data_IF_847625303914
#
_entry.id   IF_847625303914
#
_cell.length_a   1.000
_cell.length_b   1.000
_cell.length_c   1.000
_cell.angle_alpha   90.00
_cell.angle_beta   90.00
_cell.angle_gamma   90.00
#
_symmetry.space_group_name_H-M   'P 1'
#
loop_
_entity.id
_entity.type
_entity.pdbx_description
1 polymer ?
#
# COMPACT_ATOMS: atom_id res chain seq x y z
N UNK A 1 43.00 -25.84 31.94
CA UNK A 1 42.69 -24.73 31.23
C UNK A 1 41.29 -25.35 30.02
N UNK A 2 40.06 -24.39 30.92
CA UNK A 2 38.92 -24.93 29.88
C UNK A 2 38.73 -23.78 29.14
N UNK A 3 38.51 -24.31 27.85
CA UNK A 3 38.20 -23.20 26.63
C UNK A 3 36.32 -23.35 26.18
N UNK A 4 35.59 -22.01 26.96
CA UNK A 4 34.74 -22.03 26.84
C UNK A 4 34.13 -21.76 25.21
N UNK A 5 33.87 -22.33 24.46
CA UNK A 5 33.78 -22.11 22.93
C UNK A 5 32.05 -21.51 23.41
N UNK A 6 32.20 -20.24 23.00
CA UNK A 6 30.86 -19.05 22.83
C UNK A 6 30.63 -19.33 21.61
N UNK A 7 29.08 -20.34 21.32
CA UNK A 7 28.62 -20.46 20.00
C UNK A 7 27.66 -19.22 19.61
N UNK A 8 28.46 -18.67 18.85
CA UNK A 8 27.42 -17.24 18.66
C UNK A 8 26.38 -18.14 17.61
N UNK A 9 25.30 -18.22 17.97
CA UNK A 9 24.23 -18.56 17.22
C UNK A 9 23.44 -17.07 16.38
N UNK A 10 23.67 -16.66 15.20
CA UNK A 10 23.64 -15.81 14.26
C UNK A 10 21.64 -16.21 13.86
N UNK A 11 20.94 -15.64 14.64
CA UNK A 11 20.15 -15.51 14.51
C UNK A 11 19.72 -14.72 12.89
N UNK A 12 19.72 -15.28 11.90
CA UNK A 12 19.36 -14.59 10.79
C UNK A 12 17.74 -14.37 10.72
N UNK A 13 17.58 -12.86 11.25
CA UNK A 13 15.80 -12.66 10.94
C UNK A 13 15.20 -12.39 9.74
N UNK A 14 14.97 -13.41 8.87
CA UNK A 14 14.15 -13.55 7.46
C UNK A 14 13.40 -12.41 7.69
N UNK A 15 13.27 -10.98 7.60
CA UNK A 15 12.14 -10.27 7.55
C UNK A 15 10.85 -10.78 6.34
N UNK A 16 9.98 -11.33 6.87
CA UNK A 16 8.97 -12.15 5.89
C UNK A 16 8.18 -10.86 5.39
N UNK A 17 8.10 -10.53 4.61
CA UNK A 17 7.73 -9.35 3.77
C UNK A 17 6.18 -9.37 3.76
N UNK A 18 5.01 -8.93 4.92
CA UNK A 18 4.39 -8.49 5.18
C UNK A 18 3.33 -7.73 4.22
N UNK A 19 2.11 -8.65 3.74
CA UNK A 19 1.19 -8.06 2.60
C UNK A 19 0.48 -6.88 3.77
N UNK A 20 0.49 -5.33 3.02
CA UNK A 20 -0.45 -4.40 3.69
C UNK A 20 -2.04 -4.83 4.40
N UNK A 21 -2.67 -4.66 5.37
CA UNK A 21 -3.58 -5.17 5.84
C UNK A 21 -4.43 -4.51 4.84
N UNK A 22 -6.32 -5.07 4.82
CA UNK A 22 -6.83 -4.13 3.99
C UNK A 22 -7.24 -3.33 4.77
N UNK A 23 -7.37 -2.18 4.42
CA UNK A 23 -7.96 -0.63 5.34
C UNK A 23 -9.70 -0.81 5.53
N UNK A 24 -9.73 -0.32 6.64
CA UNK A 24 -10.87 0.21 7.04
C UNK A 24 -11.83 1.17 7.08
N UNK A 25 -13.19 1.35 6.67
CA UNK A 25 -13.49 2.49 6.12
C UNK A 25 -12.92 3.50 7.17
N UNK A 26 -12.89 3.38 8.46
CA UNK A 26 -12.25 4.41 9.83
C UNK A 26 -10.70 4.76 9.27
N UNK A 27 -9.74 3.80 8.94
CA UNK A 27 -8.73 4.21 8.59
C UNK A 27 -8.60 4.87 7.02
N UNK A 28 -9.27 5.00 6.31
CA UNK A 28 -9.57 5.72 5.11
C UNK A 28 -9.76 6.98 5.31
N UNK A 29 -10.56 7.07 5.92
CA UNK A 29 -11.17 8.99 6.31
C UNK A 29 -10.05 9.43 7.05
N UNK A 30 -9.57 8.97 8.21
CA UNK A 30 -8.51 9.05 9.16
C UNK A 30 -7.11 9.76 8.30
N UNK A 31 -6.60 8.57 7.17
CA UNK A 31 -5.85 8.62 6.55
C UNK A 31 -5.90 9.56 5.35
N UNK A 32 -7.49 9.47 4.93
CA UNK A 32 -7.49 11.33 4.18
C UNK A 32 -7.89 12.77 4.75
N UNK A 33 -7.79 12.69 5.71
CA UNK A 33 -7.74 13.61 6.74
C UNK A 33 -6.52 13.93 7.06
N UNK A 34 -5.28 13.07 6.65
CA UNK A 34 -3.89 13.26 7.79
C UNK A 34 -2.92 14.49 6.92
N UNK A 35 -3.10 15.17 5.43
CA UNK A 35 -2.65 16.10 5.25
C UNK A 35 -1.11 15.87 4.56
N UNK A 36 -1.65 14.64 4.21
CA UNK A 36 -0.35 14.19 2.93
C UNK A 36 -1.33 13.16 1.74
N UNK A 37 -0.34 13.56 0.72
CA UNK A 37 -0.91 12.63 -0.65
C UNK A 37 -1.11 10.88 0.33
N UNK A 38 -1.92 10.43 -0.87
CA UNK A 38 -2.53 8.76 -0.49
C UNK A 38 -2.94 7.96 -1.57
N UNK A 39 -2.31 7.20 -1.78
CA UNK A 39 -2.43 6.13 -3.06
C UNK A 39 -3.77 5.06 -2.17
N UNK A 40 -4.86 4.84 -3.25
CA UNK A 40 -5.61 3.36 -2.07
C UNK A 40 -5.83 2.59 -3.24
N UNK A 41 -5.16 1.33 -3.28
CA UNK A 41 -5.06 0.14 -4.00
C UNK A 41 -6.34 -0.71 -4.02
N UNK A 42 -7.34 -0.51 -4.51
CA UNK A 42 -8.53 -1.38 -4.45
C UNK A 42 -8.21 -2.68 -5.23
N UNK A 43 -8.31 -4.02 -4.88
CA UNK A 43 -7.87 -5.10 -5.22
C UNK A 43 -8.34 -5.99 -4.42
N UNK A 44 -8.04 -7.71 -4.61
CA UNK A 44 -8.31 -8.91 -3.69
C UNK A 44 -6.55 -9.91 -3.47
N UNK A 45 -6.83 -10.51 -2.67
CA UNK A 45 -5.38 -11.23 -2.13
C UNK A 45 -5.19 -12.75 -3.10
N UNK A 46 -6.59 -12.42 -3.84
CA UNK A 46 -6.63 -13.92 -4.57
C UNK A 46 -6.69 -13.38 -6.31
N UNK A 47 -6.67 -12.07 -6.54
CA UNK A 47 -6.03 -11.97 -7.94
C UNK A 47 -5.21 -11.19 -8.29
N UNK A 48 -4.50 -12.12 -9.59
CA UNK A 48 -3.06 -12.82 -9.88
C UNK A 48 -2.39 -10.98 -9.94
N UNK A 49 -3.18 -9.89 -11.03
CA UNK A 49 -2.25 -8.73 -11.37
C UNK A 49 -2.39 -7.73 -9.57
N UNK A 50 -2.68 -8.20 -9.02
CA UNK A 50 -3.05 -7.71 -7.68
C UNK A 50 -2.08 -8.18 -6.63
N UNK A 51 -1.72 -9.65 -6.38
CA UNK A 51 -0.76 -9.95 -6.12
C UNK A 51 0.46 -9.41 -6.78
N UNK A 52 0.69 -9.15 -7.57
CA UNK A 52 2.21 -8.73 -7.91
C UNK A 52 1.62 -6.71 -7.31
N UNK A 53 1.22 -6.45 -6.98
CA UNK A 53 0.85 -4.83 -6.54
C UNK A 53 1.57 -5.40 -5.12
N UNK A 54 1.44 -6.23 -4.13
CA UNK A 54 1.49 -5.88 -3.01
C UNK A 54 2.98 -5.56 -2.40
N UNK A 55 3.85 -6.59 -3.03
CA UNK A 55 5.42 -5.87 -2.64
C UNK A 55 5.73 -4.93 -2.96
N UNK A 56 4.81 -4.17 -4.38
CA UNK A 56 5.45 -2.71 -4.46
C UNK A 56 5.04 -1.48 -3.28
N UNK A 57 3.35 -1.89 -3.06
CA UNK A 57 2.76 -1.22 -2.24
C UNK A 57 3.79 -1.02 -0.34
N UNK A 58 3.84 -2.29 0.13
CA UNK A 58 4.93 -2.37 0.80
C UNK A 58 5.83 -2.17 0.90
N UNK A 59 6.84 -2.04 -0.29
CA UNK A 59 8.12 -0.74 -0.22
C UNK A 59 8.01 0.75 -0.34
N UNK A 60 7.28 1.00 -1.41
CA UNK A 60 6.53 2.30 -1.19
C UNK A 60 5.72 2.67 0.52
N UNK A 61 5.00 1.54 1.01
CA UNK A 61 5.08 2.07 2.61
C UNK A 61 6.06 2.50 3.28
N UNK A 62 7.31 1.90 3.26
CA UNK A 62 8.62 1.95 3.88
C UNK A 62 9.41 3.51 3.16
N UNK A 63 9.54 3.32 2.32
CA UNK A 63 10.20 4.82 1.35
C UNK A 63 9.11 5.72 1.80
N UNK A 64 8.34 5.83 1.48
CA UNK A 64 6.85 6.56 1.49
C UNK A 64 6.68 7.34 3.09
N UNK A 65 7.44 6.40 4.05
CA UNK A 65 6.52 6.94 5.73
C UNK A 65 6.87 8.41 5.95
N UNK A 66 5.64 8.78 6.26
CA UNK A 66 5.86 10.31 6.84
C UNK A 66 5.67 11.32 6.05
N UNK A 67 5.59 11.12 4.66
CA UNK A 67 5.56 11.73 3.26
C UNK A 67 4.31 11.39 2.10
N UNK A 68 4.21 10.32 2.45
CA UNK A 68 2.64 9.79 1.64
C UNK A 68 2.19 8.57 2.42
N UNK A 69 0.70 8.29 2.30
CA UNK A 69 0.12 7.29 3.08
C UNK A 69 0.22 5.98 1.81
N UNK A 70 0.04 4.74 2.26
CA UNK A 70 -0.31 4.07 0.94
C UNK A 70 -1.61 3.03 1.80
N UNK A 71 -2.60 2.58 1.19
CA UNK A 71 -3.44 1.62 1.48
C UNK A 71 -4.15 0.87 0.40
N UNK A 72 -4.28 -0.33 0.80
CA UNK A 72 -4.76 -1.39 0.38
C UNK A 72 -6.18 -1.97 1.00
N UNK A 73 -7.20 -1.92 0.05
CA UNK A 73 -8.22 -2.54 0.51
C UNK A 73 -8.47 -3.82 -0.64
N UNK A 74 -9.27 -4.94 0.21
CA UNK A 74 -9.97 -5.94 -0.29
C UNK A 74 -11.18 -5.89 -0.66
N UNK A 75 -11.38 -5.41 -2.06
CA UNK A 75 -13.21 -5.95 -1.91
C UNK A 75 -13.58 -6.87 -2.41
N UNK A 76 -13.16 -7.86 -2.47
CA UNK A 76 -14.05 -9.12 -1.81
C UNK A 76 -14.00 -9.70 -0.47
N UNK A 77 -13.68 -8.78 0.34
CA UNK A 77 -13.65 -8.51 1.95
C UNK A 77 -14.61 -7.77 2.52
N UNK A 78 -14.67 -6.27 1.37
CA UNK A 78 -15.25 -5.19 1.84
C UNK A 78 -15.57 -4.95 0.29
N UNK A 79 -16.79 -5.74 -0.23
CA UNK A 79 -17.41 -5.21 -1.43
C UNK A 79 -18.23 -3.95 -1.39
N UNK A 80 -18.77 -3.37 -0.11
CA UNK A 80 -19.32 -2.06 -0.09
C UNK A 80 -17.82 -0.80 -0.29
N UNK A 81 -16.68 -1.13 -0.27
CA UNK A 81 -15.46 -0.41 -0.66
C UNK A 81 -15.47 -0.19 -2.00
N UNK A 82 -15.60 -1.33 -2.73
CA UNK A 82 -15.61 -1.29 -4.39
C UNK A 82 -17.06 -0.55 -4.62
N UNK A 83 -17.90 -0.38 -4.48
CA UNK A 83 -19.08 0.72 -4.36
C UNK A 83 -18.74 2.07 -4.15
N UNK A 84 -18.05 2.14 -2.62
CA UNK A 84 -17.87 3.66 -2.86
C UNK A 84 -17.08 4.34 -3.56
N UNK A 85 -16.14 3.41 -3.71
CA UNK A 85 -14.92 4.37 -5.10
C UNK A 85 -15.42 3.94 -5.97
N UNK A 86 -16.49 3.47 -6.97
CA UNK A 86 -17.02 2.90 -7.60
C UNK A 86 -15.90 2.35 -8.80
N UNK A 87 -15.25 1.41 -8.09
CA UNK A 87 -13.88 0.50 -9.19
C UNK A 87 -14.99 -0.39 -9.19
N UNK A 88 -14.62 -1.09 -10.71
CA UNK A 88 -15.17 -1.84 -11.87
C UNK A 88 -14.49 -2.90 -11.92
N UNK A 89 -13.26 -2.28 -12.17
CA UNK A 89 -12.10 -3.55 -12.56
C UNK A 89 -10.99 -3.74 -11.39
N UNK A 90 -10.19 -4.30 -11.05
CA UNK A 90 -9.06 -4.25 -10.12
C UNK A 90 -7.84 -5.17 -10.62
N UNK A 91 -6.88 -4.77 -10.43
CA UNK A 91 -6.38 -3.81 -9.11
C UNK A 91 -6.73 -2.31 -9.91
N UNK A 92 -7.35 -1.45 -9.17
CA UNK A 92 -7.61 0.26 -9.33
C UNK A 92 -6.90 0.86 -8.40
N UNK A 93 -5.88 2.06 -8.60
CA UNK A 93 -5.43 2.73 -7.80
C UNK A 93 -6.02 4.31 -7.72
N UNK A 94 -5.99 4.37 -6.51
CA UNK A 94 -6.63 6.03 -6.82
C UNK A 94 -5.76 6.71 -5.96
N UNK A 95 -5.33 7.86 -6.44
CA UNK A 95 -4.44 8.87 -5.95
C UNK A 95 -5.30 10.20 -5.64
N UNK A 96 -4.81 10.61 -4.40
CA UNK A 96 -5.50 12.08 -3.14
C UNK A 96 -4.43 12.39 -3.25
N UNK A 97 -4.46 14.05 -3.43
CA UNK A 97 -3.83 14.98 -2.96
C UNK A 97 -3.76 15.22 -1.58
N UNK A 98 -3.05 16.05 -1.03
CA UNK A 98 -2.92 16.32 0.43
C UNK A 98 -4.33 16.90 1.66
N UNK A 99 -5.24 17.74 0.55
CA UNK A 99 -6.70 17.84 0.95
C UNK A 99 -7.50 16.50 0.97
N UNK A 100 -6.81 15.44 0.88
CA UNK A 100 -7.38 14.15 0.75
C UNK A 100 -9.02 14.19 -0.91
N UNK A 101 -8.48 14.91 -1.90
CA UNK A 101 -8.83 14.99 -2.75
C UNK A 101 -8.92 13.85 -4.32
N UNK A 102 -9.66 12.93 -4.63
CA UNK A 102 -8.91 12.65 -5.91
C UNK A 102 -8.30 13.07 -6.78
N UNK A 103 -7.47 13.21 -7.00
CA UNK A 103 -6.92 13.42 -8.67
C UNK A 103 -6.20 13.28 -9.55
N UNK A 104 -5.83 11.65 -9.35
CA UNK A 104 -6.06 10.82 -10.57
C UNK A 104 -6.42 9.50 -10.14
N UNK A 105 -7.00 8.45 -11.28
CA UNK A 105 -6.89 6.83 -11.19
C UNK A 105 -6.32 6.10 -11.61
N UNK A 106 -6.07 5.15 -12.24
CA UNK A 106 -5.45 3.94 -13.09
C UNK A 106 -6.20 2.64 -13.01
N UNK A 107 -6.55 1.71 -14.12
CA UNK A 107 -7.01 0.80 -14.05
C UNK A 107 -6.35 -0.41 -14.37
N UNK A 108 -5.77 -1.31 -13.84
CA UNK A 108 -4.78 -2.79 -13.80
C UNK A 108 -3.51 -2.91 -13.23
N UNK A 109 -2.45 -3.26 -13.62
CA UNK A 109 -1.20 -3.38 -12.54
C UNK A 109 -0.62 -2.34 -13.02
N UNK A 110 0.44 -1.50 -11.98
CA UNK A 110 1.08 -0.42 -11.91
C UNK A 110 2.28 -0.74 -11.53
N UNK A 111 3.32 -0.33 -11.94
CA UNK A 111 4.64 -0.35 -11.52
C UNK A 111 5.08 0.43 -10.19
N UNK A 112 6.06 0.32 -9.76
CA UNK A 112 6.75 1.13 -9.00
C UNK A 112 6.71 2.55 -9.52
N UNK A 113 7.47 2.87 -10.61
CA UNK A 113 7.64 3.75 -11.16
C UNK A 113 6.40 5.11 -11.57
N UNK A 114 5.36 4.19 -12.05
CA UNK A 114 4.17 4.79 -12.23
C UNK A 114 3.50 5.15 -10.89
N UNK A 115 3.30 4.71 -9.94
CA UNK A 115 3.07 5.10 -8.98
C UNK A 115 3.62 6.04 -7.92
N UNK A 116 4.92 6.08 -7.94
CA UNK A 116 5.75 7.28 -7.33
C UNK A 116 5.75 8.63 -8.56
N UNK A 117 5.29 8.68 -9.87
CA UNK A 117 5.17 10.01 -10.62
C UNK A 117 3.82 10.10 -10.23
N UNK A 118 2.49 9.14 -10.14
CA UNK A 118 1.50 9.52 -9.68
C UNK A 118 1.28 10.32 -8.19
N UNK A 119 2.38 9.89 -7.54
CA UNK A 119 2.28 10.33 -5.72
C UNK A 119 3.16 11.85 -5.88
N UNK A 120 3.93 12.02 -6.99
CA UNK A 120 4.58 13.27 -7.34
C UNK A 120 3.60 13.84 -7.69
N UNK A 121 2.61 13.91 -8.59
CA UNK A 121 1.69 14.56 -9.39
C UNK A 121 0.36 14.61 -8.22
N UNK A 122 0.13 13.92 -7.12
CA UNK A 122 -0.59 14.37 -6.05
C UNK A 122 0.13 15.01 -5.24
N UNK A 123 0.90 15.69 -4.92
CA UNK A 123 1.68 16.70 -4.20
C UNK A 123 3.18 15.80 -3.02
N UNK A 124 3.36 15.05 -3.40
CA UNK A 124 4.45 14.23 -2.51
C UNK A 124 5.58 14.86 -3.08
N UNK A 125 6.76 15.81 -1.89
CA UNK A 125 7.79 16.00 -1.89
C UNK A 125 8.93 15.10 -1.63
#
# INVERSE_FOLDING_TARGET
>A
MKQLIFCLLLFSATAASAELPSATTSMVKQTLASGKPTVIDLGARTCIPCKKMAPILEGLTREYQGRANVLFIDVREDSAAGDRFKVRMIPTQIFFNAQGKEVNRHIGFMDKTGLIKELKAAGVK
#
